data_IF_059672343454
#
_entry.id   IF_059672343454
#
_cell.length_a   1.000
_cell.length_b   1.000
_cell.length_c   1.000
_cell.angle_alpha   90.00
_cell.angle_beta   90.00
_cell.angle_gamma   90.00
#
_symmetry.space_group_name_H-M   'P 1'
#
loop_
_entity.id
_entity.type
_entity.pdbx_description
1 polymer ?
#
# COMPACT_ATOMS: atom_id res chain seq x y z
N UNK A 1 -10.76 1.09 -11.77
CA UNK A 1 -10.15 0.14 -10.68
C UNK A 1 -10.72 0.97 -9.37
N UNK A 2 -10.89 0.39 -8.40
CA UNK A 2 -11.00 1.52 -6.89
C UNK A 2 -9.27 1.92 -6.44
N UNK A 3 -8.83 2.48 -6.05
CA UNK A 3 -7.45 3.32 -5.16
C UNK A 3 -6.88 2.02 -4.55
N UNK A 4 -7.75 1.32 -3.41
CA UNK A 4 -7.42 0.08 -2.99
C UNK A 4 -6.76 -1.06 -3.88
N UNK A 5 -7.38 -1.47 -5.32
CA UNK A 5 -6.99 -2.28 -6.16
C UNK A 5 -5.97 -1.87 -6.59
N UNK A 6 -5.72 -0.90 -7.20
CA UNK A 6 -4.16 -0.01 -7.77
C UNK A 6 -3.25 -0.01 -6.80
N UNK A 7 -3.47 0.43 -5.30
CA UNK A 7 -2.43 0.56 -4.37
C UNK A 7 -1.59 -1.11 -4.25
N UNK A 8 -2.56 -1.89 -4.12
CA UNK A 8 -2.43 -3.55 -3.67
C UNK A 8 -1.87 -3.74 -5.13
N UNK A 9 -1.75 -3.68 -6.17
CA UNK A 9 -1.21 -3.92 -7.28
C UNK A 9 0.52 -3.49 -7.31
N UNK A 10 0.32 -2.16 -6.79
CA UNK A 10 1.55 -1.67 -7.26
C UNK A 10 2.62 -2.13 -5.94
N UNK A 11 1.91 -2.34 -4.46
CA UNK A 11 2.85 -2.96 -3.57
C UNK A 11 2.82 -4.23 -3.43
N UNK A 12 2.42 -5.14 -4.47
CA UNK A 12 2.26 -6.35 -5.37
C UNK A 12 3.57 -6.93 -5.05
N UNK A 13 4.53 -5.95 -5.47
CA UNK A 13 6.00 -6.78 -5.69
C UNK A 13 6.44 -6.84 -4.62
N UNK A 14 6.11 -6.78 -3.16
CA UNK A 14 6.90 -7.07 -2.04
C UNK A 14 7.82 -6.00 -1.72
N UNK A 15 8.48 -4.88 -2.57
CA UNK A 15 9.58 -4.23 -2.04
C UNK A 15 8.79 -2.89 -0.72
N UNK A 16 9.53 -2.07 -0.67
CA UNK A 16 9.32 -0.64 -0.45
C UNK A 16 9.35 0.46 -1.17
N UNK A 17 7.68 1.39 -1.49
CA UNK A 17 7.85 2.29 -2.08
C UNK A 17 7.81 3.81 -1.09
N UNK A 18 8.13 4.58 -2.24
CA UNK A 18 8.10 5.35 -1.40
C UNK A 18 6.44 6.47 -1.44
N UNK A 19 5.85 7.03 -0.21
CA UNK A 19 5.00 7.84 -0.38
C UNK A 19 4.55 8.66 -1.20
N UNK A 20 5.69 9.46 -1.72
CA UNK A 20 5.45 10.62 -2.55
C UNK A 20 5.10 9.44 -3.94
N UNK A 21 5.50 8.60 -4.57
CA UNK A 21 5.53 8.24 -5.68
C UNK A 21 4.39 7.24 -5.88
N UNK A 22 3.61 6.97 -4.56
CA UNK A 22 2.44 6.42 -4.62
C UNK A 22 1.37 7.11 -4.69
N UNK A 23 1.36 8.51 -3.71
CA UNK A 23 0.58 9.37 -3.81
C UNK A 23 0.42 10.11 -5.94
N UNK A 24 1.09 10.10 -6.44
CA UNK A 24 1.36 10.63 -8.04
C UNK A 24 0.82 9.34 -8.94
N UNK A 25 1.32 8.22 -8.28
CA UNK A 25 0.66 6.83 -9.17
C UNK A 25 -0.80 6.71 -8.99
N UNK A 26 -1.20 6.94 -7.93
CA UNK A 26 -2.64 7.12 -7.10
C UNK A 26 -3.61 8.23 -7.72
N UNK A 27 -2.55 9.49 -7.84
CA UNK A 27 -3.45 10.38 -7.87
C UNK A 27 -3.88 10.73 -7.09
N UNK A 28 -4.10 11.18 -5.38
CA UNK A 28 -4.18 11.27 -4.09
C UNK A 28 -3.59 12.24 -3.75
N UNK A 29 -4.25 13.03 -2.55
CA UNK A 29 -3.81 13.82 -1.68
C UNK A 29 -3.18 12.92 -0.72
N UNK A 30 -2.50 13.64 0.28
CA UNK A 30 -1.68 13.69 1.48
C UNK A 30 -2.91 12.82 2.10
N UNK A 31 -3.73 13.40 2.73
CA UNK A 31 -4.94 12.96 3.58
C UNK A 31 -5.15 11.83 3.14
N UNK A 32 -6.03 12.04 1.74
CA UNK A 32 -6.08 10.64 1.35
C UNK A 32 -5.12 9.12 1.27
N UNK A 33 -4.48 9.69 0.83
CA UNK A 33 -3.33 8.47 1.12
C UNK A 33 -3.09 8.10 2.63
N UNK A 34 -3.04 9.08 3.85
CA UNK A 34 -2.92 8.54 4.75
C UNK A 34 -4.55 7.92 5.20
N UNK A 35 -5.72 7.97 5.08
CA UNK A 35 -6.67 7.44 4.84
C UNK A 35 -6.51 6.25 4.70
N UNK A 36 -6.11 5.86 2.94
CA UNK A 36 -6.01 4.27 2.58
C UNK A 36 -5.05 4.08 3.47
N UNK A 37 -3.69 4.06 3.56
CA UNK A 37 -2.51 3.36 3.91
C UNK A 37 -3.01 2.88 5.63
N UNK A 38 -3.32 3.80 6.72
CA UNK A 38 -4.29 3.75 7.79
C UNK A 38 -5.13 2.50 8.03
N UNK A 39 -5.94 2.64 6.96
CA UNK A 39 -7.00 1.35 6.81
C UNK A 39 -6.34 0.10 6.65
N UNK A 40 -5.59 0.03 5.50
CA UNK A 40 -4.97 -0.92 5.34
C UNK A 40 -3.74 -1.63 6.33
N UNK A 41 -3.10 -0.45 6.92
CA UNK A 41 -2.34 -0.87 8.29
C UNK A 41 -2.89 -1.64 9.49
N UNK A 42 -4.06 -1.13 9.44
CA UNK A 42 -5.65 -1.54 10.86
C UNK A 42 -5.46 -3.19 10.23
N UNK A 43 -5.92 -3.58 9.41
CA UNK A 43 -5.70 -4.94 8.83
C UNK A 43 -4.57 -5.60 8.85
N UNK A 44 -3.49 -5.08 8.96
CA UNK A 44 -2.25 -5.44 9.10
C UNK A 44 -1.80 -6.04 7.11
N UNK A 45 -2.60 -5.38 6.21
CA UNK A 45 -2.26 -5.21 4.76
C UNK A 45 -1.25 -4.97 4.50
N UNK A 46 -0.57 -3.88 4.43
CA UNK A 46 0.39 -3.16 4.35
C UNK A 46 1.33 -2.85 5.82
N UNK A 47 2.60 -2.08 5.97
CA UNK A 47 3.77 -1.53 6.83
C UNK A 47 3.45 -0.30 6.60
N UNK A 48 3.63 0.59 7.29
CA UNK A 48 4.16 1.81 6.68
C UNK A 48 5.05 2.43 7.51
N UNK A 49 6.26 2.73 7.35
CA UNK A 49 7.68 3.04 7.87
C UNK A 49 7.34 4.54 7.84
N UNK A 50 6.53 5.51 8.75
CA UNK A 50 6.71 7.03 8.64
C UNK A 50 7.54 7.62 8.64
N UNK A 51 8.83 6.63 9.43
CA UNK A 51 10.47 7.53 9.49
C UNK A 51 10.64 7.87 8.39
N UNK A 52 10.63 6.74 7.63
CA UNK A 52 11.30 6.73 6.03
C UNK A 52 10.32 7.13 4.70
N UNK A 53 8.94 7.46 5.17
CA UNK A 53 8.01 7.72 4.69
C UNK A 53 7.95 6.40 3.06
N UNK A 54 7.78 5.44 3.97
CA UNK A 54 8.00 4.52 3.28
C UNK A 54 6.99 3.37 3.37
N UNK A 55 6.35 2.38 2.35
CA UNK A 55 5.25 1.43 2.67
C UNK A 55 5.32 0.15 1.58
N UNK A 56 4.79 -0.78 2.52
CA UNK A 56 5.34 -2.58 1.40
C UNK A 56 4.36 -3.20 2.33
N UNK A 57 3.31 -4.05 1.28
CA UNK A 57 2.88 -4.54 1.58
C UNK A 57 3.17 -5.92 2.61
N UNK A 58 2.34 -6.31 3.52
CA UNK A 58 2.48 -7.41 4.25
C UNK A 58 2.99 -8.57 3.78
N UNK A 59 4.01 -9.27 4.17
CA UNK A 59 4.74 -10.60 3.74
C UNK A 59 3.19 -11.72 3.81
N UNK A 60 2.54 -11.86 4.67
CA UNK A 60 1.80 -13.00 4.96
C UNK A 60 0.26 -12.47 3.85
N UNK A 61 0.00 -11.37 4.24
CA UNK A 61 -1.16 -11.07 2.87
C UNK A 61 -0.96 -10.90 1.54
N UNK A 62 0.59 -10.77 0.99
CA UNK A 62 0.60 -10.88 -0.17
C UNK A 62 0.65 -12.46 -0.37
N UNK A 63 1.32 -13.40 0.89
CA UNK A 63 1.27 -15.25 0.30
C UNK A 63 -0.20 -15.10 -0.29
N UNK A 64 -1.08 -14.97 0.38
CA UNK A 64 -2.72 -14.69 0.20
C UNK A 64 -3.35 -14.07 -1.04
N UNK A 65 -3.00 -13.19 -1.60
CA UNK A 65 -3.25 -12.94 -2.47
C UNK A 65 -2.86 -13.71 -3.81
N UNK A 66 -1.37 -14.04 -3.80
CA UNK A 66 -0.57 -15.11 -4.97
C UNK A 66 -1.24 -16.02 -4.51
N UNK A 67 -1.97 -16.92 -3.83
CA UNK A 67 -3.18 -18.17 -4.04
C UNK A 67 -4.33 -17.41 -4.24
N UNK A 68 -5.20 -16.31 -4.77
CA UNK A 68 -6.52 -15.94 -5.08
C UNK A 68 -6.54 -15.37 -6.46
N UNK A 69 -5.08 -15.13 -6.81
CA UNK A 69 -4.90 -14.32 -8.39
C UNK A 69 -4.27 -15.42 -9.35
#
# INVERSE_FOLDING_TARGET
MSKITMALEILGDGKWHRIEELLLSLNLSEDKFRELTSFLNAYSFVKVDEKSGRVKINRDFKKLLTQIT
#
